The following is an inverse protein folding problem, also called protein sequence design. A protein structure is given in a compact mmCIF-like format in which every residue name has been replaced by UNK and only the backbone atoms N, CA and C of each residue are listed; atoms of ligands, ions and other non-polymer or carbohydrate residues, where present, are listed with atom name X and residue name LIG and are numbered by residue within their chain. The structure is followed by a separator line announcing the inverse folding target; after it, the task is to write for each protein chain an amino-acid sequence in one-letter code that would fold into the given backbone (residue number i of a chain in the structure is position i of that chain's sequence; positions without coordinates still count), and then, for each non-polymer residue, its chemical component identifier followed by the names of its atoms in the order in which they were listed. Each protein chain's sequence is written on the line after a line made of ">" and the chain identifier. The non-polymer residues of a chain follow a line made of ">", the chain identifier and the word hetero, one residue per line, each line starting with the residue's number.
data_IF_458194436742
#
_entry.id   IF_458194436742
#
_cell.length_a   1.000
_cell.length_b   1.000
_cell.length_c   1.000
_cell.angle_alpha   90.00
_cell.angle_beta   90.00
_cell.angle_gamma   90.00
#
_symmetry.space_group_name_H-M   'P 1'
#
loop_
_entity.id
_entity.type
_entity.pdbx_description
1 polymer ?
#
# COMPACT_ATOMS: atom_id res chain seq x y z
N UNK A 1 -34.95 -39.70 -21.58
CA UNK A 1 -34.40 -38.55 -21.54
C UNK A 1 -34.07 -38.23 -20.64
N UNK A 2 -32.77 -37.98 -20.21
CA UNK A 2 -32.09 -37.95 -19.01
C UNK A 2 -31.49 -36.39 -19.37
N UNK A 3 -31.86 -35.29 -18.58
CA UNK A 3 -31.22 -34.11 -18.54
C UNK A 3 -29.77 -34.53 -17.88
N UNK A 4 -29.03 -34.06 -18.19
CA UNK A 4 -27.72 -33.96 -17.68
C UNK A 4 -27.65 -32.16 -17.38
N UNK A 5 -27.17 -31.98 -16.10
CA UNK A 5 -27.30 -30.93 -15.45
C UNK A 5 -25.77 -30.49 -15.58
N UNK A 6 -25.28 -29.47 -16.09
CA UNK A 6 -24.05 -28.70 -16.32
C UNK A 6 -24.24 -27.79 -15.05
N UNK A 7 -23.45 -28.19 -14.10
CA UNK A 7 -22.73 -27.12 -13.14
C UNK A 7 -21.72 -26.28 -13.95
N UNK A 8 -22.18 -25.38 -13.74
CA UNK A 8 -20.96 -24.40 -14.21
C UNK A 8 -20.10 -24.07 -13.02
N UNK A 9 -19.10 -24.59 -13.74
CA UNK A 9 -17.74 -24.02 -12.32
C UNK A 9 -17.08 -22.62 -12.76
N UNK A 10 -17.88 -21.68 -12.64
CA UNK A 10 -17.90 -20.48 -12.45
C UNK A 10 -17.07 -19.40 -11.17
N UNK A 11 -17.01 -20.32 -10.35
CA UNK A 11 -16.63 -19.45 -8.84
C UNK A 11 -15.00 -19.47 -8.65
N UNK A 12 -14.62 -20.51 -9.60
CA UNK A 12 -12.76 -20.62 -8.78
C UNK A 12 -12.02 -19.54 -9.96
N UNK A 13 -12.80 -19.37 -11.11
CA UNK A 13 -11.71 -18.59 -12.14
C UNK A 13 -11.45 -16.92 -11.99
N UNK A 14 -12.45 -16.86 -10.98
CA UNK A 14 -12.47 -14.84 -11.23
C UNK A 14 -11.88 -14.80 -9.89
N UNK A 15 -11.79 -15.55 -8.76
CA UNK A 15 -11.14 -15.22 -7.69
C UNK A 15 -9.19 -15.26 -7.55
N UNK A 16 -8.77 -15.90 -8.50
CA UNK A 16 -7.54 -16.47 -9.36
C UNK A 16 -7.05 -14.83 -10.10
N UNK A 17 -8.09 -14.05 -10.60
CA UNK A 17 -7.32 -12.94 -11.58
C UNK A 17 -7.25 -12.05 -10.67
N UNK A 18 -7.73 -11.48 -9.18
CA UNK A 18 -7.33 -10.27 -8.31
C UNK A 18 -6.63 -11.00 -7.37
N UNK A 19 -5.20 -11.24 -7.10
CA UNK A 19 -4.13 -11.40 -6.68
C UNK A 19 -3.59 -10.56 -5.89
N UNK A 20 -3.69 -10.14 -4.94
CA UNK A 20 -2.56 -9.53 -4.57
C UNK A 20 -1.41 -9.85 -3.57
N UNK A 21 -0.48 -9.05 -3.50
CA UNK A 21 0.81 -9.79 -2.67
C UNK A 21 1.27 -8.72 -1.63
N UNK A 22 1.21 -8.98 -0.35
CA UNK A 22 1.91 -7.88 0.91
C UNK A 22 2.98 -8.61 1.20
N UNK A 23 3.75 -7.23 0.89
CA UNK A 23 5.25 -7.96 1.08
C UNK A 23 6.21 -7.47 2.26
N UNK A 24 6.12 -8.69 3.28
CA UNK A 24 6.55 -8.30 4.90
C UNK A 24 7.97 -8.12 4.60
N UNK A 25 8.19 -6.61 5.50
CA UNK A 25 9.16 -5.91 5.88
C UNK A 25 9.25 -5.79 7.46
N UNK A 26 8.52 -7.11 7.69
CA UNK A 26 8.88 -7.34 9.49
C UNK A 26 7.42 -6.75 10.19
N UNK A 27 6.19 -6.36 9.50
CA UNK A 27 5.35 -5.46 10.38
C UNK A 27 4.57 -6.14 10.98
N UNK A 28 4.22 -5.90 12.38
CA UNK A 28 3.35 -6.38 12.98
C UNK A 28 1.68 -6.14 12.43
N UNK A 29 1.64 -5.26 11.43
CA UNK A 29 0.77 -5.31 10.94
C UNK A 29 0.19 -5.91 9.49
N UNK A 30 1.63 -6.77 9.28
CA UNK A 30 1.30 -7.09 7.91
C UNK A 30 -0.22 -8.31 7.54
N UNK A 31 -0.61 -9.28 8.52
CA UNK A 31 -1.13 -10.08 8.91
C UNK A 31 -3.03 -8.59 8.64
N UNK A 32 -3.11 -7.79 9.71
CA UNK A 32 -4.31 -6.72 9.68
C UNK A 32 -4.26 -6.40 8.05
N UNK A 33 -2.89 -6.07 7.63
CA UNK A 33 -3.56 -5.44 5.63
C UNK A 33 -4.03 -6.26 4.87
N UNK A 34 -3.39 -7.54 5.22
CA UNK A 34 -3.94 -8.72 4.48
C UNK A 34 -5.39 -9.32 4.79
N UNK A 35 -5.63 -9.20 6.08
CA UNK A 35 -7.20 -9.20 6.39
C UNK A 35 -8.01 -7.89 5.63
N UNK A 36 -7.67 -7.21 5.84
CA UNK A 36 -8.68 -5.80 5.20
C UNK A 36 -8.93 -6.35 3.66
N UNK A 37 -7.61 -6.54 2.85
CA UNK A 37 -7.56 -6.98 1.78
C UNK A 37 -8.69 -8.15 1.49
N UNK A 38 -8.51 -9.26 2.16
CA UNK A 38 -9.77 -10.20 2.02
C UNK A 38 -10.93 -9.91 2.54
N UNK A 39 -11.10 -8.89 3.11
CA UNK A 39 -12.31 -8.72 3.55
C UNK A 39 -13.38 -7.89 2.53
N UNK A 40 -12.35 -7.49 1.62
CA UNK A 40 -13.23 -6.86 -0.27
C UNK A 40 -13.17 -8.08 -0.92
N UNK A 41 -12.99 -8.92 -0.76
CA UNK A 41 -13.09 -10.53 -1.38
C UNK A 41 -12.03 -10.08 -2.70
N UNK A 42 -10.58 -9.52 -1.77
CA UNK A 42 -9.99 -10.13 -2.80
C UNK A 42 -8.86 -10.75 -2.27
N UNK A 43 -8.16 -11.95 -3.31
CA UNK A 43 -7.20 -12.80 -2.85
C UNK A 43 -5.97 -12.46 -2.57
N UNK A 44 -5.72 -12.55 -1.25
CA UNK A 44 -3.83 -12.11 -0.57
C UNK A 44 -3.14 -13.23 -0.18
N UNK A 45 -1.84 -12.85 -0.36
CA UNK A 45 -0.96 -13.64 0.00
C UNK A 45 0.37 -12.74 0.91
N UNK A 46 0.43 -13.09 2.29
CA UNK A 46 2.13 -12.56 2.58
C UNK A 46 3.43 -13.36 2.04
N UNK A 47 4.20 -12.38 1.34
CA UNK A 47 5.38 -13.33 1.15
C UNK A 47 6.73 -12.24 1.68
N UNK A 48 7.50 -13.03 1.82
CA UNK A 48 9.05 -12.22 1.88
C UNK A 48 9.23 -11.36 1.47
N UNK A 49 9.95 -9.81 2.10
CA UNK A 49 10.18 -8.63 1.19
C UNK A 49 10.91 -8.71 -0.20
N UNK A 50 11.65 -9.71 -0.06
CA UNK A 50 13.07 -10.28 -0.95
C UNK A 50 12.43 -11.08 -2.26
N UNK A 51 11.36 -11.29 -2.04
CA UNK A 51 10.57 -11.61 -3.19
C UNK A 51 11.19 -11.03 -4.52
N UNK A 52 11.45 -12.17 -5.93
CA UNK A 52 11.93 -11.59 -6.89
C UNK A 52 10.80 -11.52 -8.23
N UNK A 53 11.36 -10.55 -9.01
CA UNK A 53 9.84 -10.35 -9.85
C UNK A 53 9.09 -11.52 -10.79
N UNK A 54 10.13 -12.88 -11.36
CA UNK A 54 9.94 -14.32 -11.38
C UNK A 54 8.70 -14.64 -10.75
N UNK A 55 9.82 -14.28 -9.82
CA UNK A 55 8.46 -15.40 -8.13
C UNK A 55 7.03 -14.39 -8.33
N UNK A 56 6.93 -13.10 -8.46
CA UNK A 56 5.88 -12.52 -8.58
C UNK A 56 4.99 -12.92 -9.83
N UNK A 57 5.51 -13.14 -10.76
CA UNK A 57 4.97 -13.06 -11.92
C UNK A 57 4.18 -14.71 -11.92
N UNK A 58 4.99 -15.65 -11.41
CA UNK A 58 4.42 -17.28 -11.08
C UNK A 58 3.06 -16.75 -10.04
N UNK A 59 3.21 -15.98 -8.78
CA UNK A 59 2.03 -15.66 -8.00
C UNK A 59 0.86 -15.06 -9.16
N UNK A 60 0.96 -14.46 -10.57
CA UNK A 60 -0.01 -14.15 -11.37
C UNK A 60 -0.68 -12.51 -10.49
N UNK A 61 0.23 -12.25 -9.56
CA UNK A 61 0.26 -11.01 -9.29
C UNK A 61 -0.73 -9.88 -9.55
N UNK A 62 -1.62 -9.56 -9.42
CA UNK A 62 -2.55 -8.19 -10.01
C UNK A 62 -1.89 -6.96 -9.16
N UNK A 63 -0.92 -6.56 -8.05
CA UNK A 63 -0.76 -5.70 -7.35
C UNK A 63 0.28 -6.34 -6.13
N UNK A 64 1.39 -4.97 -5.97
CA UNK A 64 1.84 -5.67 -4.46
C UNK A 64 1.25 -4.41 -3.10
N UNK A 65 1.35 -4.68 -1.98
CA UNK A 65 1.62 -4.05 -0.98
C UNK A 65 2.89 -3.79 -0.05
N UNK A 66 3.92 -3.34 0.34
CA UNK A 66 4.59 -3.10 0.63
C UNK A 66 4.71 -2.60 2.32
N UNK A 67 4.50 -3.76 2.75
CA UNK A 67 3.92 -3.15 4.26
C UNK A 67 4.97 -2.29 5.49
N UNK A 68 4.71 -1.95 6.05
CA UNK A 68 4.86 -1.33 7.25
C UNK A 68 6.59 -2.00 8.28
N UNK A 69 7.25 -1.33 8.46
CA UNK A 69 8.25 -2.40 9.02
C UNK A 69 9.10 -1.42 10.26
N UNK A 70 10.29 -1.88 11.34
CA UNK A 70 10.37 -1.42 12.33
C UNK A 70 12.11 -0.85 11.76
N UNK A 71 12.39 -0.69 10.94
CA UNK A 71 13.55 -0.34 10.61
C UNK A 71 13.61 0.75 9.83
N UNK A 72 14.77 1.85 9.75
CA UNK A 72 14.88 2.90 8.99
C UNK A 72 15.16 2.55 7.54
N UNK A 73 15.45 2.94 6.30
CA UNK A 73 15.83 2.69 5.18
C UNK A 73 16.85 2.91 5.07
N UNK A 74 17.48 3.70 5.29
CA UNK A 74 18.85 3.99 5.66
C UNK A 74 20.15 3.02 6.09
N UNK A 75 19.08 2.47 7.30
CA UNK A 75 20.09 1.52 8.02
C UNK A 75 20.97 0.19 7.13
N UNK A 76 22.08 0.15 7.29
CA UNK A 76 22.79 -0.88 6.43
C UNK A 76 22.02 -2.51 6.43
N UNK A 77 21.42 -2.76 7.33
CA UNK A 77 20.61 -4.09 8.28
C UNK A 77 18.88 -3.78 7.41
N UNK A 78 18.77 -2.68 6.80
CA UNK A 78 17.31 -2.70 6.89
C UNK A 78 16.92 -3.74 5.51
N UNK A 79 15.63 -4.48 5.70
CA UNK A 79 15.06 -5.07 4.34
C UNK A 79 14.72 -4.35 3.75
N UNK A 80 15.49 -4.73 2.50
CA UNK A 80 15.08 -4.30 1.40
C UNK A 80 14.60 -5.55 -0.31
N UNK A 81 13.35 -4.48 -0.75
CA UNK A 81 13.00 -5.61 -1.65
C UNK A 81 13.33 -5.49 -2.82
N UNK A 82 13.48 -6.48 -3.86
CA UNK A 82 14.23 -6.43 -5.29
C UNK A 82 13.51 -5.12 -6.23
N UNK A 83 14.54 -4.64 -6.33
CA UNK A 83 14.39 -2.89 -7.01
C UNK A 83 13.27 -3.17 -8.46
N UNK A 84 13.59 -4.22 -9.15
CA UNK A 84 13.14 -4.56 -10.71
C UNK A 84 11.32 -4.55 -10.10
N UNK A 85 10.80 -4.66 -8.92
CA UNK A 85 9.38 -4.70 -8.60
C UNK A 85 8.98 -3.44 -8.95
N UNK A 86 9.45 -2.65 -8.71
CA UNK A 86 8.84 -1.14 -9.35
C UNK A 86 8.90 -0.80 -10.82
N UNK A 87 9.55 -1.68 -12.04
CA UNK A 87 9.55 -2.08 -13.40
C UNK A 87 8.48 -2.74 -13.98
N UNK A 88 7.51 -3.54 -12.73
CA UNK A 88 6.70 -4.44 -13.59
C UNK A 88 5.27 -4.03 -13.81
N UNK A 89 5.49 -3.03 -13.90
CA UNK A 89 4.10 -2.16 -14.53
C UNK A 89 2.60 -2.64 -13.63
N UNK A 90 2.78 -3.53 -12.48
CA UNK A 90 1.51 -3.70 -12.05
C UNK A 90 1.75 -2.17 -10.57
N UNK A 91 0.78 -2.16 -10.14
CA UNK A 91 0.02 -1.11 -9.05
C UNK A 91 0.96 -1.78 -8.16
N UNK A 92 1.53 -0.24 -7.40
CA UNK A 92 2.40 -0.87 -6.07
C UNK A 92 1.87 0.05 -4.92
N UNK A 93 1.44 -0.30 -3.77
CA UNK A 93 1.04 0.30 -2.50
C UNK A 93 1.84 0.43 -1.56
N UNK A 94 3.20 1.22 -1.37
CA UNK A 94 3.68 1.52 0.05
C UNK A 94 2.90 1.68 1.12
N UNK A 95 2.92 1.55 2.10
CA UNK A 95 2.30 1.56 3.57
C UNK A 95 3.58 1.70 5.16
N UNK A 96 4.07 3.40 5.26
CA UNK A 96 4.79 3.66 6.41
C UNK A 96 6.60 3.01 5.48
N UNK A 97 6.94 2.22 6.32
CA UNK A 97 8.40 1.61 5.54
C UNK A 97 8.20 1.71 4.54
N UNK A 98 7.25 0.94 3.52
CA UNK A 98 7.27 0.54 2.19
C UNK A 98 6.72 2.13 1.68
N UNK A 99 6.48 3.07 1.81
CA UNK A 99 6.11 3.96 0.91
C UNK A 99 7.83 4.77 1.06
N UNK A 100 8.40 4.72 2.48
CA UNK A 100 10.05 5.37 2.54
C UNK A 100 10.39 4.34 1.76
N UNK A 101 10.48 3.13 1.96
CA UNK A 101 11.57 2.50 0.81
C UNK A 101 11.18 2.69 -0.95
N UNK A 102 10.06 2.74 -1.15
CA UNK A 102 9.75 2.92 -2.65
C UNK A 102 10.49 4.54 -2.76
N UNK A 103 10.12 5.78 -2.23
CA UNK A 103 10.53 6.87 -2.21
C UNK A 103 12.11 6.87 -2.38
N UNK A 104 12.83 6.21 -1.60
CA UNK A 104 14.10 6.29 -1.54
C UNK A 104 15.01 5.26 -2.78
N UNK A 105 14.15 4.29 -3.36
CA UNK A 105 15.14 3.35 -4.54
C UNK A 105 14.42 4.45 -5.68
N UNK A 106 13.34 5.42 -5.59
CA UNK A 106 13.23 5.89 -6.94
C UNK A 106 13.89 7.59 -6.32
N UNK A 107 14.72 7.55 -6.27
CA UNK A 107 15.21 8.83 -6.06
C UNK A 107 15.01 10.16 -5.12
N UNK A 108 14.14 9.20 -3.57
CA UNK A 108 13.50 10.55 -2.53
C UNK A 108 14.84 10.65 -1.69
N UNK A 109 14.61 11.33 -0.81
CA UNK A 109 15.11 11.15 0.85
C UNK A 109 14.52 10.99 1.61
N UNK A 110 14.75 10.12 2.26
CA UNK A 110 14.31 9.44 3.74
C UNK A 110 15.27 10.14 4.97
N UNK A 111 14.92 10.80 5.77
CA UNK A 111 15.39 10.72 7.45
C UNK A 111 14.04 10.95 8.18
N UNK A 112 15.45 10.83 9.66
CA UNK A 112 14.77 11.04 10.71
C UNK A 112 14.87 12.97 11.13
N UNK A 113 13.30 12.21 11.56
CA UNK A 113 12.85 13.56 11.98
C UNK A 113 12.87 14.34 13.46
N UNK A 114 13.00 15.15 14.20
CA UNK A 114 12.68 15.38 15.85
C UNK A 114 10.94 15.11 16.04
N UNK A 115 9.73 15.45 14.87
CA UNK A 115 8.67 15.91 14.57
C UNK A 115 7.87 14.30 14.30
N UNK A 116 8.37 13.25 15.37
CA UNK A 116 7.92 12.05 15.67
C UNK A 116 6.17 12.00 15.70
N UNK A 117 5.35 10.91 14.51
CA UNK A 117 4.40 10.79 14.95
C UNK A 117 3.97 9.89 15.40
N UNK A 118 3.02 9.19 16.34
CA UNK A 118 2.51 8.18 16.98
C UNK A 118 0.84 8.62 17.21
N UNK A 119 -0.13 8.23 17.11
CA UNK A 119 -1.55 7.83 17.18
C UNK A 119 -1.61 9.09 16.08
N UNK A 120 -2.82 9.52 16.67
CA UNK A 120 -4.00 9.58 15.95
C UNK A 120 -3.51 11.41 15.22
N UNK A 121 -3.70 11.53 13.95
CA UNK A 121 -3.12 12.87 13.09
C UNK A 121 -4.53 13.26 12.09
N UNK A 122 -4.82 14.78 11.76
CA UNK A 122 -5.14 15.11 10.98
C UNK A 122 -4.63 15.42 9.84
N UNK A 123 -5.12 14.11 8.94
CA UNK A 123 -4.79 14.29 7.19
C UNK A 123 -4.95 14.83 6.52
N UNK A 124 -4.64 16.13 5.61
CA UNK A 124 -5.53 16.87 4.46
C UNK A 124 -4.96 16.07 3.12
N UNK A 125 -5.95 15.50 2.41
CA UNK A 125 -6.24 14.62 1.09
C UNK A 125 -6.38 16.00 0.08
N UNK A 126 -5.21 15.23 -0.97
CA UNK A 126 -6.36 15.72 -2.10
C UNK A 126 -7.23 14.87 -3.03
N UNK A 127 -8.11 14.96 -2.39
CA UNK A 127 -9.59 14.77 -2.96
C UNK A 127 -9.85 14.57 -4.74
N UNK A 128 -9.04 15.08 -5.03
CA UNK A 128 -9.17 14.81 -6.90
C UNK A 128 -8.31 13.77 -7.43
N UNK A 129 -7.49 13.29 -6.59
CA UNK A 129 -6.92 11.55 -6.95
C UNK A 129 -7.84 10.76 -6.78
N UNK A 130 -7.45 9.94 -7.80
CA UNK A 130 -8.13 8.57 -7.61
C UNK A 130 -7.82 7.65 -5.77
N UNK A 131 -7.06 7.83 -5.58
CA UNK A 131 -6.40 6.98 -4.80
C UNK A 131 -7.87 7.30 -3.41
N UNK A 132 -8.05 8.92 -3.21
CA UNK A 132 -8.41 9.49 -2.11
C UNK A 132 -10.02 9.68 -2.76
N UNK A 133 -10.46 9.41 -3.89
CA UNK A 133 -12.10 9.64 -4.30
C UNK A 133 -13.03 9.34 -3.51
N UNK A 134 -13.94 10.35 -3.07
CA UNK A 134 -14.59 10.44 -1.78
C UNK A 134 -14.14 10.25 -0.32
N UNK A 135 -13.06 10.23 -0.41
CA UNK A 135 -12.75 10.51 1.20
C UNK A 135 -12.65 11.85 1.03
N UNK A 136 -13.11 12.40 2.35
CA UNK A 136 -12.96 14.20 2.75
C UNK A 136 -11.68 14.75 2.87
N UNK A 137 -11.29 15.84 2.43
CA UNK A 137 -10.41 16.32 2.80
C UNK A 137 -9.54 16.78 4.00
N UNK A 138 -10.25 16.33 5.17
CA UNK A 138 -9.70 15.88 6.19
C UNK A 138 -10.05 14.45 6.80
N UNK A 139 -9.26 14.35 7.01
CA UNK A 139 -9.39 12.86 7.86
C UNK A 139 -8.63 12.53 9.02
N UNK A 140 -8.98 11.57 10.18
CA UNK A 140 -8.32 11.24 10.72
C UNK A 140 -7.24 9.77 10.61
N UNK A 141 -6.43 9.97 10.54
CA UNK A 141 -5.30 8.78 10.01
C UNK A 141 -4.19 8.52 11.62
N UNK A 142 -4.09 6.81 11.24
CA UNK A 142 -2.77 6.61 12.60
C UNK A 142 -1.62 6.36 11.88
N UNK A 143 -0.97 7.78 12.71
CA UNK A 143 0.62 8.09 12.19
C UNK A 143 1.39 6.46 13.43
N UNK A 144 2.87 6.04 12.95
CA UNK A 144 3.36 5.78 13.58
C UNK A 144 5.11 5.07 12.97
N UNK A 145 5.47 6.71 12.94
CA UNK A 145 6.71 6.61 12.39
C UNK A 145 7.92 7.59 13.11
N UNK A 146 9.19 7.73 13.13
CA UNK A 146 10.57 8.21 13.59
C UNK A 146 10.67 9.19 12.34
N UNK A 147 10.94 8.64 10.84
CA UNK A 147 11.24 8.84 10.23
C UNK A 147 9.97 9.12 9.03
N UNK A 148 10.57 9.98 7.99
CA UNK A 148 9.83 10.79 7.15
C UNK A 148 10.66 11.01 5.76
N UNK A 149 10.00 10.74 4.25
CA UNK A 149 10.55 11.37 3.51
C UNK A 149 10.60 13.18 3.68
N UNK A 150 11.87 13.49 3.12
CA UNK A 150 11.97 14.64 3.04
C UNK A 150 12.26 15.37 1.78
N UNK A 151 12.26 14.69 1.28
CA UNK A 151 12.28 14.78 -0.22
C UNK A 151 11.87 13.67 -0.92
N UNK A 152 10.65 14.21 -1.84
CA UNK A 152 10.48 13.54 -3.06
C UNK A 152 11.21 13.67 -4.31
N UNK A 153 11.40 13.02 -5.46
CA UNK A 153 11.96 13.08 -6.61
C UNK A 153 10.83 13.73 -7.19
N UNK A 154 11.35 14.16 -8.28
CA UNK A 154 10.71 14.90 -9.33
C UNK A 154 9.52 13.89 -10.02
N UNK A 155 9.72 12.86 -9.98
CA UNK A 155 8.48 11.95 -10.73
C UNK A 155 7.62 11.25 -9.63
N UNK A 156 7.58 11.85 -9.01
CA UNK A 156 6.43 11.87 -7.24
C UNK A 156 5.83 13.18 -6.97
N UNK A 157 4.52 13.20 -6.98
CA UNK A 157 3.58 14.02 -6.42
C UNK A 157 2.97 13.70 -5.00
N UNK A 158 3.41 15.01 -4.17
CA UNK A 158 2.51 14.78 -3.05
C UNK A 158 0.62 14.80 -2.74
N UNK A 159 0.07 13.79 -2.54
CA UNK A 159 -1.12 13.66 -2.11
C UNK A 159 -2.03 14.04 -0.90
N UNK A 160 -1.06 13.58 -0.02
CA UNK A 160 -1.78 14.48 1.40
C UNK A 160 -0.18 14.99 2.38
N UNK A 161 -0.75 15.76 3.28
CA UNK A 161 -0.29 16.26 4.49
C UNK A 161 -0.52 16.12 5.99
N UNK A 162 0.28 16.27 6.98
CA UNK A 162 -0.18 16.31 8.50
C UNK A 162 0.15 18.08 8.77
N UNK A 163 0.04 18.45 10.03
CA UNK A 163 0.40 19.32 10.77
C UNK A 163 2.11 19.38 10.73
N UNK A 164 2.71 17.98 10.71
CA UNK A 164 3.95 17.21 11.02
C UNK A 164 4.71 17.02 9.95
N UNK A 165 3.81 16.28 9.03
CA UNK A 165 4.35 15.37 8.09
C UNK A 165 4.09 16.04 6.46
N UNK A 166 4.74 16.65 6.02
CA UNK A 166 4.52 17.68 4.67
C UNK A 166 4.20 16.68 3.37
N UNK A 167 4.80 15.12 3.65
CA UNK A 167 4.59 14.49 2.64
C UNK A 167 3.97 12.55 3.62
N UNK A 168 2.91 12.48 3.30
CA UNK A 168 1.64 12.51 4.35
C UNK A 168 1.45 10.97 3.26
N UNK A 169 1.22 11.37 2.32
CA UNK A 169 1.12 10.41 1.00
C UNK A 169 1.70 10.76 -0.31
N UNK A 170 1.90 10.18 -1.28
CA UNK A 170 2.38 10.37 -2.88
C UNK A 170 2.28 9.13 -3.85
N UNK A 171 1.90 10.00 -4.92
CA UNK A 171 1.91 9.09 -5.93
C UNK A 171 3.03 9.11 -6.87
N UNK A 172 3.71 8.10 -7.54
CA UNK A 172 4.45 8.61 -9.40
C UNK A 172 3.42 8.72 -10.12
N UNK A 173 4.08 9.69 -11.10
CA UNK A 173 3.46 10.16 -12.33
C UNK A 173 3.18 9.87 -13.37
N UNK A 174 4.18 8.36 -13.37
CA UNK A 174 4.04 7.99 -14.41
C UNK A 174 3.77 6.20 -14.45
N UNK A 175 3.80 5.73 -13.33
CA UNK A 175 3.79 4.62 -13.23
C UNK A 175 3.02 4.60 -11.62
N UNK A 176 2.15 3.30 -11.51
CA UNK A 176 1.32 2.91 -10.65
C UNK A 176 1.51 2.86 -9.22
N UNK A 177 2.31 3.45 -8.91
CA UNK A 177 3.03 3.81 -7.52
C UNK A 177 2.22 4.42 -6.58
N UNK A 178 2.32 4.05 -5.33
CA UNK A 178 1.55 5.43 -4.66
C UNK A 178 2.09 4.83 -3.03
N UNK A 179 2.25 5.54 -2.18
CA UNK A 179 2.86 5.32 -0.87
C UNK A 179 1.97 5.93 0.06
N UNK A 180 1.67 5.88 1.06
CA UNK A 180 1.24 6.17 2.62
C UNK A 180 1.98 6.02 3.41
N UNK A 181 2.22 7.17 4.32
CA UNK A 181 3.12 7.16 5.56
C UNK A 181 2.15 6.79 6.97
N UNK A 182 1.34 7.20 6.99
CA UNK A 182 0.17 5.93 7.88
C UNK A 182 -0.24 4.97 7.59
N UNK A 183 -1.07 4.84 8.64
CA UNK A 183 -1.32 3.12 8.64
C UNK A 183 -3.38 2.87 8.38
N UNK A 184 -3.56 3.06 7.04
CA UNK A 184 -5.00 2.72 6.67
C UNK A 184 -6.41 2.10 7.54
N UNK A 185 -5.32 1.16 8.14
CA UNK A 185 -6.10 -0.38 8.59
C UNK A 185 -5.91 -0.08 9.91
N UNK A 186 -5.60 1.05 10.51
CA UNK A 186 -5.69 0.95 11.99
C UNK A 186 -7.20 1.88 12.70
N UNK A 187 -7.48 2.62 11.78
CA UNK A 187 -8.62 3.47 12.30
C UNK A 187 -9.89 2.75 11.81
N UNK A 188 -10.34 2.31 13.22
CA UNK A 188 -11.83 1.21 13.56
C UNK A 188 -12.99 2.02 12.90
N UNK A 189 -12.37 3.38 12.77
CA UNK A 189 -14.00 4.33 12.45
C UNK A 189 -14.75 4.38 11.12
N UNK A 190 -14.35 3.55 10.40
CA UNK A 190 -15.33 3.12 8.96
C UNK A 190 -16.72 2.36 9.43
N UNK A 191 -17.61 3.30 9.12
CA UNK A 191 -18.71 2.20 9.82
C UNK A 191 -19.35 1.12 8.61
N UNK A 192 -18.28 1.37 7.61
CA UNK A 192 -18.51 0.22 6.23
C UNK A 192 -17.07 -0.48 6.06
N UNK A 193 -17.31 -1.69 5.38
CA UNK A 193 -15.78 -2.16 4.72
C UNK A 193 -15.90 -1.32 3.61
N UNK A 194 -16.94 -0.59 2.57
CA UNK A 194 -17.36 0.11 1.86
C UNK A 194 -16.27 1.68 1.40
N UNK A 195 -16.24 1.88 3.04
CA UNK A 195 -15.30 3.06 3.18
C UNK A 195 -13.88 3.37 3.60
N UNK A 196 -13.09 2.00 3.64
CA UNK A 196 -11.85 2.04 3.84
C UNK A 196 -10.71 2.64 2.55
N UNK A 197 -10.48 3.06 2.65
CA UNK A 197 -8.59 3.60 1.80
C UNK A 197 -8.84 2.19 0.91
N UNK A 198 -8.38 0.84 1.06
CA UNK A 198 -7.83 -0.24 0.66
C UNK A 198 -9.16 -0.31 0.09
N UNK A 199 -10.09 0.12 0.05
CA UNK A 199 -11.68 -0.73 -1.02
C UNK A 199 -11.76 -0.10 -2.33
N UNK A 200 -10.93 1.86 -2.66
CA UNK A 200 -10.94 2.19 -3.32
C UNK A 200 -9.92 2.46 -3.98
N UNK A 201 -8.86 1.68 -4.12
CA UNK A 201 -8.11 1.62 -5.20
C UNK A 201 -8.10 1.64 -6.42
N UNK A 202 -8.17 2.02 -7.14
CA UNK A 202 -8.26 2.16 -8.80
C UNK A 202 -8.43 0.86 -9.69
N UNK A 203 -7.52 -0.08 -8.99
CA UNK A 203 -7.07 -1.19 -9.55
C UNK A 203 -8.14 -2.63 -9.23
N UNK A 204 -9.26 -2.17 -8.19
CA UNK A 204 -10.19 -3.37 -7.51
C UNK A 204 -11.13 -2.87 -8.34
N UNK A 205 -12.19 -2.36 -9.21
CA UNK A 205 -13.19 -2.10 -9.99
C UNK A 205 -13.23 -3.36 -10.98
#
# INVERSE_FOLDING_TARGET
>A
MQEQIVVEETTGSQVAQQRILVLDFGSQYARLIARRVREQHVYCEIVKHDISPEAIKRHHAKGLILSGGPSSVYSNAAPKCHPGIFDMGIPVLGICYGMQLACDELGGKVHSVPSREYGRAKCHTNSGDALFQGIPEEVDVWMSHGDQVTQISENFEPLASTGTCPVAAVKHRELPIYGLQFHPCLLYTSPSPRDGLLARMPWWG
#
